data_IF_206432151155
#
_entry.id   IF_206432151155
#
_cell.length_a   1.000
_cell.length_b   1.000
_cell.length_c   1.000
_cell.angle_alpha   90.00
_cell.angle_beta   90.00
_cell.angle_gamma   90.00
#
_symmetry.space_group_name_H-M   'P 1'
#
loop_
_entity.id
_entity.type
_entity.pdbx_description
1 polymer ?
#
# COMPACT_ATOMS: atom_id res chain seq x y z
N UNK A 1 7.49 10.13 -15.42
CA UNK A 1 5.95 10.48 -15.17
C UNK A 1 6.05 11.51 -14.03
N UNK A 2 5.04 12.24 -14.03
CA UNK A 2 4.56 13.05 -13.24
C UNK A 2 3.79 12.23 -11.99
N UNK A 3 4.56 11.78 -11.01
CA UNK A 3 3.90 10.58 -9.99
C UNK A 3 2.48 10.98 -9.54
N UNK A 4 1.61 11.51 -10.05
CA UNK A 4 0.12 11.02 -9.42
C UNK A 4 0.49 10.22 -8.80
N UNK A 5 -0.05 11.04 -7.26
CA UNK A 5 -0.49 10.17 -6.27
C UNK A 5 -1.50 9.47 -5.89
N UNK A 6 -2.90 9.67 -6.89
CA UNK A 6 -3.62 9.28 -6.79
C UNK A 6 -3.81 8.15 -7.48
N UNK A 7 -3.28 7.82 -8.91
CA UNK A 7 -2.48 6.99 -9.38
C UNK A 7 -2.27 6.06 -8.85
N UNK A 8 -0.86 5.98 -8.01
CA UNK A 8 -0.40 4.95 -7.17
C UNK A 8 -1.32 4.54 -5.86
N UNK A 9 -1.69 5.50 -5.44
CA UNK A 9 -3.12 5.28 -4.49
C UNK A 9 -4.21 4.08 -4.82
N UNK A 10 -4.19 4.19 -6.41
CA UNK A 10 -5.23 3.41 -6.93
C UNK A 10 -4.94 2.33 -6.81
N UNK A 11 -3.54 2.12 -7.57
CA UNK A 11 -2.89 0.76 -7.69
C UNK A 11 -2.87 -0.20 -6.24
N UNK A 12 -2.35 0.38 -5.17
CA UNK A 12 -1.83 0.08 -3.88
C UNK A 12 -3.76 -0.34 -3.38
N UNK A 13 -3.94 0.31 -3.68
CA UNK A 13 -5.86 0.09 -2.90
C UNK A 13 -6.55 -0.83 -3.71
N UNK A 14 -6.27 -0.91 -5.31
CA UNK A 14 -6.92 -1.95 -6.08
C UNK A 14 -6.00 -3.38 -5.58
N UNK A 15 -4.67 -3.44 -5.32
CA UNK A 15 -3.73 -4.56 -4.98
C UNK A 15 -4.78 -5.00 -3.61
N UNK A 16 -4.86 -4.74 -3.00
CA UNK A 16 -5.42 -4.60 -1.18
C UNK A 16 -6.89 -5.32 -1.24
N UNK A 17 -7.19 -4.69 -2.33
CA UNK A 17 -8.92 -4.94 -2.60
C UNK A 17 -9.02 -6.79 -3.46
N UNK A 18 -8.28 -6.84 -4.35
CA UNK A 18 -8.00 -8.00 -5.05
C UNK A 18 -7.54 -9.06 -4.02
N UNK A 19 -7.00 -8.96 -2.99
CA UNK A 19 -6.64 -9.43 -1.80
C UNK A 19 -7.84 -10.03 -1.13
N UNK A 20 -8.53 -9.19 -1.06
CA UNK A 20 -9.95 -9.63 0.23
C UNK A 20 -9.48 -8.64 1.31
N UNK A 21 -8.75 -7.27 1.48
CA UNK A 21 -8.44 -6.76 2.04
C UNK A 21 -9.77 -6.14 2.89
N UNK A 22 -9.74 -5.97 4.08
CA UNK A 22 -10.47 -5.11 4.67
C UNK A 22 -10.62 -3.72 5.74
N UNK A 23 -11.34 -2.77 5.70
CA UNK A 23 -11.33 -1.51 6.38
C UNK A 23 -10.17 -0.23 5.46
N UNK A 24 -9.65 -0.94 4.53
CA UNK A 24 -9.25 -0.21 3.38
C UNK A 24 -9.24 1.59 3.67
N UNK A 25 -8.56 2.16 4.11
CA UNK A 25 -8.70 4.06 4.67
C UNK A 25 -7.54 4.41 3.63
N UNK A 26 -7.40 5.90 3.30
CA UNK A 26 -6.53 6.59 2.85
C UNK A 26 -6.85 7.77 3.27
N UNK A 27 -5.69 8.19 3.91
CA UNK A 27 -5.54 9.24 4.79
C UNK A 27 -4.67 10.37 4.07
N UNK A 28 -5.15 11.67 3.89
CA UNK A 28 -4.41 12.81 3.41
C UNK A 28 -3.91 13.03 4.43
N UNK A 29 -2.58 13.36 5.01
CA UNK A 29 -1.95 14.27 5.86
C UNK A 29 -1.15 15.18 5.43
N UNK A 30 -1.25 15.87 3.70
CA UNK A 30 0.03 16.83 3.70
C UNK A 30 0.02 18.16 4.43
N UNK A 31 -1.08 18.50 4.99
CA UNK A 31 -1.29 19.43 5.95
C UNK A 31 -0.65 19.58 7.33
N UNK A 32 -0.64 18.12 7.31
CA UNK A 32 -0.11 18.13 9.11
C UNK A 32 1.19 17.02 9.33
N UNK A 33 1.72 16.25 7.95
CA UNK A 33 2.79 16.06 8.02
C UNK A 33 4.02 16.53 7.14
N UNK A 34 5.16 16.48 7.23
CA UNK A 34 5.91 16.65 6.38
C UNK A 34 7.29 15.70 5.81
N UNK A 35 6.47 14.51 6.02
CA UNK A 35 7.02 13.40 6.07
C UNK A 35 6.73 12.37 4.73
N UNK A 36 5.39 12.63 4.91
CA UNK A 36 4.59 11.98 3.97
C UNK A 36 3.20 12.13 3.38
N UNK A 37 2.76 11.98 2.41
CA UNK A 37 1.85 12.96 1.79
C UNK A 37 0.27 12.25 2.47
N UNK A 38 0.85 10.70 2.12
CA UNK A 38 -0.73 9.76 2.10
C UNK A 38 -0.10 8.78 3.32
N UNK A 39 -0.93 8.13 3.89
CA UNK A 39 -0.88 7.18 4.63
C UNK A 39 -2.46 6.26 4.06
N UNK A 40 -1.79 5.03 3.84
CA UNK A 40 -3.38 3.82 3.32
C UNK A 40 -3.08 2.64 4.72
N UNK A 41 -4.01 2.58 5.45
CA UNK A 41 -4.67 1.85 6.82
C UNK A 41 -5.40 0.43 5.68
N UNK A 42 -4.58 -0.97 6.19
CA UNK A 42 -5.76 -2.07 5.57
C UNK A 42 -5.55 -3.24 6.17
N UNK A 43 -6.63 -3.46 6.70
CA UNK A 43 -6.58 -5.18 7.15
C UNK A 43 -6.99 -5.96 6.94
N UNK A 44 -6.22 -7.37 7.22
CA UNK A 44 -6.00 -8.88 6.79
C UNK A 44 -6.34 -9.50 8.03
N UNK A 45 -7.62 -10.36 7.61
CA UNK A 45 -7.99 -11.45 8.99
C UNK A 45 -7.00 -12.53 9.39
N UNK A 46 -5.76 -12.70 8.77
CA UNK A 46 -4.65 -13.36 9.40
C UNK A 46 -3.36 -13.14 9.04
N UNK A 47 -2.71 -13.64 9.88
CA UNK A 47 -0.47 -13.03 9.59
C UNK A 47 -1.12 -13.68 8.07
N UNK A 48 -0.66 -15.21 7.53
CA UNK A 48 -0.50 -15.05 6.32
C UNK A 48 -1.03 -14.13 5.24
N UNK A 49 -2.52 -13.77 5.53
CA UNK A 49 -3.03 -12.84 4.92
C UNK A 49 -2.51 -11.37 4.58
N UNK A 50 -2.31 -10.89 5.79
CA UNK A 50 -1.38 -9.86 5.75
C UNK A 50 0.00 -9.68 4.93
N UNK A 51 0.83 -10.95 5.18
CA UNK A 51 1.77 -11.12 4.21
C UNK A 51 1.65 -11.20 2.65
N UNK A 52 0.34 -11.49 2.06
CA UNK A 52 0.30 -12.26 1.12
C UNK A 52 -0.04 -10.96 0.20
N UNK A 53 -1.11 -10.40 1.53
CA UNK A 53 -1.91 -8.35 0.74
C UNK A 53 0.06 -7.75 0.28
N UNK A 54 0.73 -7.60 1.37
CA UNK A 54 1.71 -6.61 1.43
C UNK A 54 2.71 -7.19 -0.12
N UNK A 55 3.29 -8.83 -0.35
CA UNK A 55 3.79 -9.37 -1.42
C UNK A 55 3.02 -8.81 -2.97
N UNK A 56 1.93 -8.43 -2.60
CA UNK A 56 0.72 -8.36 -4.13
C UNK A 56 1.31 -6.22 -3.89
N UNK A 57 0.85 -5.89 -3.10
CA UNK A 57 1.15 -4.18 -3.26
C UNK A 57 2.65 -4.26 -4.04
N UNK A 58 3.66 -4.50 -3.03
CA UNK A 58 4.88 -4.58 -3.64
C UNK A 58 4.95 -5.35 -5.30
N UNK A 59 4.93 -6.03 -5.95
CA UNK A 59 4.29 -6.48 -7.22
C UNK A 59 3.28 -5.43 -7.58
N UNK A 60 2.82 -4.73 -7.14
CA UNK A 60 1.48 -3.70 -8.26
C UNK A 60 2.35 -2.52 -8.03
N UNK A 61 3.02 -2.12 -7.44
CA UNK A 61 3.65 -0.79 -7.28
C UNK A 61 4.86 -0.99 -8.32
N UNK A 62 5.63 -2.21 -8.45
CA UNK A 62 6.92 -2.88 -9.16
C UNK A 62 6.39 -2.37 -10.40
N UNK A 63 5.15 -3.22 -10.95
CA UNK A 63 4.50 -3.21 -12.18
C UNK A 63 4.21 -2.02 -12.75
N UNK A 64 3.74 -0.96 -11.77
CA UNK A 64 2.42 0.02 -12.50
C UNK A 64 3.83 1.32 -12.14
N UNK A 65 4.58 1.48 -11.11
CA UNK A 65 5.64 2.55 -11.13
C UNK A 65 6.79 2.26 -11.37
N UNK A 66 7.19 0.90 -12.10
CA UNK A 66 8.74 0.62 -12.08
C UNK A 66 9.82 0.86 -10.69
N UNK A 67 9.37 1.20 -9.92
CA UNK A 67 10.09 0.85 -8.31
C UNK A 67 9.38 -0.12 -7.74
N UNK A 68 10.33 0.16 -6.79
CA UNK A 68 9.91 -1.21 -5.11
C UNK A 68 9.55 -0.12 -4.31
N UNK A 69 9.09 -0.67 -3.40
CA UNK A 69 8.98 -0.03 -2.11
C UNK A 69 10.29 0.42 -1.57
N UNK A 70 10.63 1.52 -1.11
CA UNK A 70 11.83 2.46 -0.45
C UNK A 70 12.40 1.80 0.94
N UNK A 71 11.23 0.78 1.75
CA UNK A 71 11.29 0.12 2.59
C UNK A 71 10.10 -0.66 3.03
N UNK A 72 10.22 -1.74 3.27
CA UNK A 72 9.46 -2.49 4.06
C UNK A 72 9.67 -3.58 5.44
N UNK A 73 8.91 -3.37 6.47
CA UNK A 73 8.92 -3.62 7.98
C UNK A 73 8.35 -4.92 8.01
N UNK A 74 7.75 -5.68 9.19
CA UNK A 74 6.95 -6.29 9.62
C UNK A 74 6.33 -7.62 8.67
N UNK A 75 7.22 -8.36 7.47
CA UNK A 75 7.34 -9.21 6.80
C UNK A 75 7.12 -10.14 6.61
N UNK A 76 8.12 -10.66 8.32
CA UNK A 76 8.22 -11.65 8.98
C UNK A 76 7.60 -12.12 9.88
N UNK A 77 6.86 -11.09 10.68
CA UNK A 77 6.28 -11.44 11.94
C UNK A 77 4.55 -10.55 11.86
N UNK A 78 4.02 -10.57 10.25
CA UNK A 78 2.59 -10.78 10.80
C UNK A 78 1.57 -11.73 11.51
#
# INVERSE_FOLDING_TARGET
MDKDPQALIGVITQAIYDKKGINTIVIDVRNVSTITDYIIIAEGNVDRHVIAMAKAIDEAVLMAAKEHPSYSEGLQNG
#
